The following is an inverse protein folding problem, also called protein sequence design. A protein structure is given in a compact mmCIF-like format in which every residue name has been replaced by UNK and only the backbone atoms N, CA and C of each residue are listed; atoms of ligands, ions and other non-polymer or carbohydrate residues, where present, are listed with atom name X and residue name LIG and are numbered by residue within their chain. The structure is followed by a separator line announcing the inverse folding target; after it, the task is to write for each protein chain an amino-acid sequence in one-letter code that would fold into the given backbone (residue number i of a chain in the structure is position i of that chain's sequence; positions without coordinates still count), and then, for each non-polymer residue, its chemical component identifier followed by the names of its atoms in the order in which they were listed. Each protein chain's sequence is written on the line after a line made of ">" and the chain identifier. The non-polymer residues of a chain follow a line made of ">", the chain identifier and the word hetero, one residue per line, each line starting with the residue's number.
data_IF_550121340901
#
_entry.id   IF_550121340901
#
_cell.length_a   1.000
_cell.length_b   1.000
_cell.length_c   1.000
_cell.angle_alpha   90.00
_cell.angle_beta   90.00
_cell.angle_gamma   90.00
#
_symmetry.space_group_name_H-M   'P 1'
#
loop_
_entity.id
_entity.type
_entity.pdbx_description
1 polymer ?
#
# COMPACT_ATOMS: atom_id res chain seq x y z
N UNK A 1 -13.88 -19.66 -5.07
CA UNK A 1 -13.12 -18.89 -5.63
C UNK A 1 -12.97 -17.21 -4.69
N UNK A 2 -11.75 -16.80 -4.44
CA UNK A 2 -11.65 -15.40 -3.46
C UNK A 2 -10.55 -15.30 -3.25
N UNK A 3 -9.72 -16.31 -3.43
CA UNK A 3 -8.04 -15.74 -2.94
C UNK A 3 -7.98 -15.32 -4.16
N UNK A 4 -8.19 -15.02 -5.97
CA UNK A 4 -7.39 -14.23 -6.62
C UNK A 4 -7.85 -12.59 -6.16
N UNK A 5 -9.06 -12.27 -5.81
CA UNK A 5 -10.34 -10.98 -5.81
C UNK A 5 -9.17 -10.53 -4.80
N UNK A 6 -9.02 -11.25 -3.34
CA UNK A 6 -8.48 -10.20 -2.25
C UNK A 6 -6.77 -10.57 -2.50
N UNK A 7 -6.06 -11.18 -3.28
CA UNK A 7 -4.53 -10.57 -3.65
C UNK A 7 -4.59 -9.49 -4.71
N UNK A 8 -5.90 -8.97 -5.79
CA UNK A 8 -5.43 -8.53 -6.70
C UNK A 8 -5.93 -7.21 -5.37
N UNK A 9 -7.06 -7.31 -4.98
CA UNK A 9 -7.68 -6.06 -3.71
C UNK A 9 -6.16 -5.54 -3.26
N UNK A 10 -5.73 -6.40 -2.55
CA UNK A 10 -4.60 -6.10 -1.34
C UNK A 10 -3.16 -5.43 -2.65
N UNK A 11 -2.78 -5.82 -3.73
CA UNK A 11 -1.88 -4.79 -4.62
C UNK A 11 -2.46 -4.03 -5.18
N UNK A 12 -3.91 -3.74 -5.60
CA UNK A 12 -4.34 -2.45 -5.74
C UNK A 12 -4.05 -1.41 -4.70
N UNK A 13 -4.78 -1.97 -3.32
CA UNK A 13 -3.75 -0.82 -2.05
C UNK A 13 -2.84 -0.76 -2.53
N UNK A 14 -1.86 -1.28 -2.34
CA UNK A 14 -0.32 -1.32 -2.13
C UNK A 14 0.18 -0.09 -3.36
N UNK A 15 -0.44 -0.37 -4.43
CA UNK A 15 0.02 0.41 -5.93
C UNK A 15 -0.61 1.75 -5.22
N UNK A 16 -1.83 2.14 -4.69
CA UNK A 16 -2.59 3.45 -4.50
C UNK A 16 -1.92 4.05 -4.14
N UNK A 17 -1.22 3.28 -2.24
CA UNK A 17 -0.28 3.91 -1.52
C UNK A 17 0.95 4.39 -2.14
N UNK A 18 1.90 3.56 -3.18
CA UNK A 18 2.94 3.57 -3.73
C UNK A 18 3.39 5.13 -4.43
N UNK A 19 1.72 5.29 -5.30
CA UNK A 19 1.56 6.30 -6.37
C UNK A 19 1.10 7.18 -5.71
N UNK A 20 0.11 7.52 -4.92
CA UNK A 20 0.43 8.45 -4.11
C UNK A 20 1.59 9.10 -3.22
N UNK A 21 2.51 8.32 -3.10
CA UNK A 21 3.91 9.26 -2.40
C UNK A 21 4.28 9.06 -3.89
N UNK A 22 4.64 8.90 -5.13
CA UNK A 22 5.31 8.89 -5.79
C UNK A 22 4.84 10.44 -6.26
N UNK A 23 3.65 10.82 -6.58
CA UNK A 23 3.18 11.96 -6.71
C UNK A 23 3.73 13.21 -6.31
N UNK A 24 4.13 12.72 -5.22
CA UNK A 24 5.04 14.02 -4.16
C UNK A 24 6.52 13.92 -4.78
N UNK A 25 6.67 15.24 -5.66
CA UNK A 25 8.21 15.33 -6.01
C UNK A 25 9.29 15.98 -5.17
N UNK A 26 9.14 15.91 -3.96
CA UNK A 26 9.74 16.76 -2.69
C UNK A 26 9.60 15.90 -1.30
N UNK A 27 10.62 15.69 -0.02
CA UNK A 27 10.61 14.74 0.37
C UNK A 27 9.17 16.25 1.15
N UNK A 28 8.26 15.12 2.34
CA UNK A 28 7.25 15.74 2.56
C UNK A 28 6.45 15.30 4.13
N UNK A 29 5.66 15.42 4.94
CA UNK A 29 5.12 15.28 5.91
C UNK A 29 4.25 14.97 5.19
N UNK A 30 3.80 13.17 5.81
CA UNK A 30 2.81 12.70 4.75
C UNK A 30 1.73 12.00 5.95
N UNK A 31 0.28 12.25 6.11
CA UNK A 31 -0.51 11.46 7.09
C UNK A 31 -1.53 10.35 5.78
N UNK A 32 -1.01 9.33 6.12
CA UNK A 32 -1.53 8.35 4.68
C UNK A 32 -2.44 7.51 5.48
N UNK A 33 -3.77 7.52 5.80
CA UNK A 33 -4.82 7.11 6.05
C UNK A 33 -5.26 5.60 5.57
N UNK A 34 -5.45 4.44 6.31
CA UNK A 34 -5.74 3.37 5.42
C UNK A 34 -7.06 3.15 5.53
N UNK A 35 -7.72 1.72 5.70
CA UNK A 35 -8.55 1.13 6.21
C UNK A 35 -7.86 -0.54 6.11
N UNK A 36 -7.68 -0.77 4.79
CA UNK A 36 -6.79 -1.76 4.37
C UNK A 36 -5.87 -2.52 5.82
N UNK A 37 -6.27 -3.54 6.43
CA UNK A 37 -5.89 -4.69 7.93
C UNK A 37 -4.21 -5.06 6.74
N UNK A 38 -3.94 -5.63 5.52
CA UNK A 38 -3.29 -6.03 5.26
C UNK A 38 -1.74 -5.02 4.77
N UNK A 39 -2.22 -3.71 4.47
CA UNK A 39 -1.44 -2.58 4.32
C UNK A 39 -0.71 -2.07 6.35
N UNK A 40 -1.54 -2.10 6.95
CA UNK A 40 -1.57 -1.63 8.50
C UNK A 40 -0.42 -2.73 9.00
N UNK A 41 -0.69 -4.18 8.90
CA UNK A 41 -0.10 -5.24 9.40
C UNK A 41 1.44 -5.22 8.55
N UNK A 42 1.42 -5.24 7.41
CA UNK A 42 2.72 -4.97 6.79
C UNK A 42 3.26 -4.01 6.86
N UNK A 43 3.61 -3.08 6.99
CA UNK A 43 3.98 -1.72 7.56
C UNK A 43 4.62 -1.89 9.19
N UNK A 44 3.45 -2.25 10.11
CA UNK A 44 3.73 -2.27 11.05
C UNK A 44 4.28 -3.35 12.09
N UNK A 45 4.21 -4.46 11.11
CA UNK A 45 4.59 -5.47 11.74
C UNK A 45 5.45 -6.66 10.53
N UNK A 46 5.38 -6.53 9.50
CA UNK A 46 5.84 -7.42 8.73
C UNK A 46 7.79 -7.01 8.23
N UNK A 47 7.40 -5.82 7.99
CA UNK A 47 8.33 -5.09 6.42
C UNK A 47 9.86 -5.07 6.96
N UNK A 48 9.49 -4.87 8.68
CA UNK A 48 11.10 -4.90 9.63
C UNK A 48 11.49 -6.43 9.41
N UNK A 49 10.86 -7.19 9.38
CA UNK A 49 11.24 -8.97 9.48
C UNK A 49 11.40 -9.04 8.00
N UNK A 50 10.62 -8.73 7.16
CA UNK A 50 11.22 -9.16 5.91
C UNK A 50 12.46 -7.92 5.17
N UNK A 51 12.77 -7.03 5.39
CA UNK A 51 13.93 -6.29 5.51
C UNK A 51 15.31 -6.86 5.73
N UNK A 52 15.12 -7.33 7.15
CA UNK A 52 16.45 -8.08 7.63
C UNK A 52 16.19 -9.40 7.06
N UNK A 53 15.16 -10.24 6.60
CA UNK A 53 15.59 -11.65 5.72
C UNK A 53 15.49 -11.48 4.18
N UNK A 54 15.99 -10.19 3.97
CA UNK A 54 16.20 -9.98 1.97
C UNK A 54 14.97 -10.30 1.06
N UNK A 55 14.01 -9.81 1.79
CA UNK A 55 12.30 -10.33 1.25
C UNK A 55 11.84 -11.09 1.01
N UNK A 56 11.96 -12.34 2.21
CA UNK A 56 11.75 -13.92 2.32
C UNK A 56 10.80 -14.02 3.40
N UNK A 57 9.53 -14.85 3.69
CA UNK A 57 9.46 -15.52 4.44
C UNK A 57 9.86 -16.24 4.89
N UNK A 58 9.16 -16.75 6.35
CA UNK A 58 9.59 -17.95 7.13
C UNK A 58 9.92 -18.91 6.63
N UNK A 59 9.22 -19.57 5.53
CA UNK A 59 9.73 -20.42 4.96
C UNK A 59 10.24 -20.53 3.70
N UNK A 60 11.23 -19.11 3.45
CA UNK A 60 12.10 -18.91 2.56
C UNK A 60 12.00 -18.74 1.29
N UNK A 61 10.74 -18.65 1.26
CA UNK A 61 9.73 -17.82 -0.22
C UNK A 61 9.69 -16.46 -0.35
N UNK A 62 9.78 -15.98 -1.27
CA UNK A 62 9.44 -14.87 -1.40
C UNK A 62 8.11 -14.17 -1.40
N UNK A 63 8.47 -12.72 -0.30
CA UNK A 63 7.30 -12.35 -0.38
C UNK A 63 5.97 -12.09 -1.16
N UNK A 64 4.77 -12.38 -1.27
CA UNK A 64 4.11 -11.74 -1.77
C UNK A 64 3.63 -10.61 -1.47
N UNK A 65 3.60 -9.82 -3.11
CA UNK A 65 4.48 -8.45 -3.38
C UNK A 65 4.98 -8.11 -3.39
N UNK A 66 6.11 -8.60 -3.09
CA UNK A 66 7.51 -8.39 -2.06
C UNK A 66 8.08 -6.89 -3.20
N UNK A 67 7.51 -6.97 -4.73
CA UNK A 67 8.27 -5.81 -5.80
C UNK A 67 7.22 -4.44 -5.11
N UNK A 68 6.83 -4.47 -4.79
CA UNK A 68 5.48 -3.56 -4.23
C UNK A 68 5.46 -3.13 -3.03
N UNK A 69 5.95 -3.97 -1.92
CA UNK A 69 6.71 -3.40 -0.92
C UNK A 69 8.24 -2.65 -0.74
N UNK A 70 8.91 -3.31 -1.74
CA UNK A 70 9.65 -2.52 -1.44
C UNK A 70 9.92 -0.95 -2.20
N UNK A 71 9.06 -1.28 -3.30
CA UNK A 71 9.01 0.12 -3.81
C UNK A 71 7.90 1.62 -2.76
N UNK A 72 7.04 0.89 -1.99
CA UNK A 72 6.67 1.20 -1.27
C UNK A 72 7.70 1.77 0.07
N UNK A 73 8.53 0.65 0.42
CA UNK A 73 9.38 1.08 1.46
C UNK A 73 10.17 2.44 1.23
N UNK A 74 10.47 2.30 0.03
CA UNK A 74 11.65 3.40 -0.74
C UNK A 74 11.25 4.33 -0.76
N UNK A 75 9.68 4.75 -1.11
CA UNK A 75 9.20 5.75 -1.35
C UNK A 75 8.73 6.12 -0.01
N UNK A 76 8.59 5.76 1.28
CA UNK A 76 8.60 5.80 3.12
C UNK A 76 9.84 6.24 3.50
N UNK A 77 10.98 5.64 2.96
CA UNK A 77 12.24 6.36 3.32
C UNK A 77 12.36 7.67 3.14
N UNK A 78 11.50 8.30 1.89
CA UNK A 78 11.61 9.55 1.06
C UNK A 78 10.89 10.84 1.52
N UNK A 79 9.59 9.96 2.30
CA UNK A 79 8.73 11.18 3.14
C UNK A 79 8.60 10.79 4.27
N UNK A 80 8.17 11.75 5.40
CA UNK A 80 7.89 11.51 6.71
C UNK A 80 6.55 11.10 6.84
N UNK A 81 6.36 10.02 6.58
CA UNK A 81 4.89 9.35 6.76
C UNK A 81 4.55 8.63 8.32
N UNK A 82 3.24 9.29 8.58
CA UNK A 82 2.39 9.01 9.66
C UNK A 82 1.44 8.18 8.94
N UNK A 83 1.30 6.83 9.36
CA UNK A 83 0.08 5.88 9.26
C UNK A 83 -0.80 5.59 10.27
N UNK A 84 -1.75 5.97 9.63
CA UNK A 84 -3.14 6.05 9.68
C UNK A 84 -4.07 5.13 9.54
N UNK A 85 -4.10 3.92 10.47
CA UNK A 85 -5.27 2.79 10.63
C UNK A 85 -6.80 3.33 10.65
N UNK A 86 -7.65 3.53 10.05
CA UNK A 86 -9.19 3.46 10.38
C UNK A 86 -9.71 2.31 9.96
N UNK A 87 -10.93 1.96 10.89
CA UNK A 87 -11.46 0.24 10.87
C UNK A 87 -12.56 0.83 9.70
N UNK A 88 -12.14 0.16 8.69
CA UNK A 88 -13.71 0.10 7.76
C UNK A 88 -14.95 0.24 7.96
N UNK A 89 -15.78 1.08 7.87
CA UNK A 89 -16.88 1.20 8.07
C UNK A 89 -17.21 1.97 9.04
N UNK A 90 -15.74 3.08 9.10
CA UNK A 90 -16.23 4.49 10.13
C UNK A 90 -16.19 5.80 8.79
N UNK A 91 -17.22 6.09 8.19
CA UNK A 91 -18.00 7.61 7.13
C UNK A 91 -16.29 8.37 8.05
N UNK A 92 -15.46 8.25 6.72
CA UNK A 92 -14.58 9.25 6.94
C UNK A 92 -14.58 9.65 5.48
N UNK A 93 -15.12 11.52 5.19
CA UNK A 93 -15.43 11.66 3.69
C UNK A 93 -14.38 11.34 3.11
N UNK A 94 -12.82 11.39 3.35
CA UNK A 94 -11.73 11.50 3.01
C UNK A 94 -11.20 10.42 2.28
N UNK A 95 -12.15 9.01 2.60
CA UNK A 95 -11.18 7.76 1.89
C UNK A 95 -12.34 7.65 0.92
N UNK A 96 -13.57 7.91 1.41
CA UNK A 96 -14.55 8.00 -0.05
C UNK A 96 -14.26 8.91 -1.02
N UNK A 97 -13.17 9.80 -0.95
CA UNK A 97 -12.91 10.37 -2.17
C UNK A 97 -11.19 9.70 -2.56
N UNK A 98 -10.79 9.34 -1.56
CA UNK A 98 -9.47 8.34 -1.84
C UNK A 98 -9.91 7.09 -2.55
N UNK A 99 -11.33 6.50 -2.43
CA UNK A 99 -11.58 5.16 -3.07
C UNK A 99 -11.97 5.59 -4.90
N UNK A 100 -12.48 6.57 -4.93
CA UNK A 100 -13.24 7.20 -6.43
C UNK A 100 -11.79 7.50 -6.96
N UNK A 101 -10.75 8.29 -6.46
CA UNK A 101 -9.17 8.46 -7.13
C UNK A 101 -8.96 7.18 -7.29
N UNK A 102 -8.87 6.26 -6.22
CA UNK A 102 -8.35 5.05 -6.54
C UNK A 102 -8.50 4.38 -7.62
N UNK A 103 -10.04 3.90 -8.04
CA UNK A 103 -11.09 3.64 -8.71
C UNK A 103 -10.55 4.32 -10.31
N UNK A 104 -10.32 5.24 -10.20
CA UNK A 104 -10.27 6.40 -11.72
C UNK A 104 -8.91 6.21 -11.81
N UNK A 105 -7.78 6.04 -11.14
CA UNK A 105 -6.52 5.73 -11.72
C UNK A 105 -5.85 4.55 -12.38
N UNK A 106 -6.78 3.26 -11.33
CA UNK A 106 -6.82 1.98 -11.87
C UNK A 106 -7.44 2.10 -13.38
N UNK A 107 -8.49 2.73 -13.44
CA UNK A 107 -9.00 2.35 -14.79
C UNK A 107 -7.85 3.51 -15.86
N UNK A 108 -7.27 4.34 -15.49
CA UNK A 108 -6.72 5.32 -16.34
C UNK A 108 -5.14 4.12 -16.41
N UNK A 109 -5.00 3.28 -15.82
CA UNK A 109 -3.48 2.54 -15.84
C UNK A 109 -3.96 1.27 -16.63
N UNK A 110 -5.24 1.10 -16.54
CA UNK A 110 -5.48 -0.31 -16.94
C UNK A 110 -5.48 0.45 -18.84
N UNK A 111 -6.10 1.29 -18.98
CA UNK A 111 -6.27 1.64 -20.24
C UNK A 111 -5.12 2.52 -21.00
N UNK A 112 -3.71 2.49 -20.23
CA UNK A 112 -2.70 2.74 -20.72
C UNK A 112 -1.58 1.21 -20.89
N UNK A 113 -1.90 0.12 -20.18
CA UNK A 113 -1.14 -0.74 -21.05
C UNK A 113 -1.71 -1.65 -22.00
#
# INVERSE_FOLDING_TARGET
>A
MGAEELTTNNRMELMAAIMALRALTRPCRVSLWTDSEYLRRGITEWIHGWIKRGWKTASRQPVKNAELWRALHEEAQRHAIEWHWVKGHSGHPGNERADALANEAIDEMLARA
#
